data_IF_481744558846
#
_entry.id   IF_481744558846
#
_cell.length_a   1.000
_cell.length_b   1.000
_cell.length_c   1.000
_cell.angle_alpha   90.00
_cell.angle_beta   90.00
_cell.angle_gamma   90.00
#
_symmetry.space_group_name_H-M   'P 1'
#
loop_
_entity.id
_entity.type
_entity.pdbx_description
1 polymer ?
#
# COMPACT_ATOMS: atom_id res chain seq x y z
N UNK A 1 1.79 10.28 0.86
CA UNK A 1 1.80 10.22 2.64
C UNK A 1 1.87 11.46 3.32
N UNK A 2 2.63 12.67 3.23
CA UNK A 2 2.70 13.94 3.64
C UNK A 2 0.95 14.67 3.39
N UNK A 3 0.06 14.27 2.79
CA UNK A 3 -1.29 14.68 2.60
C UNK A 3 -1.86 14.29 3.70
N UNK A 4 -1.84 12.91 4.11
CA UNK A 4 -3.28 12.30 4.63
C UNK A 4 -2.79 13.09 6.12
N UNK A 5 -1.26 12.99 6.65
CA UNK A 5 -0.62 13.39 8.09
C UNK A 5 -1.08 14.91 7.82
N UNK A 6 -0.64 15.85 7.13
CA UNK A 6 -1.14 17.19 7.82
C UNK A 6 -2.37 17.81 7.35
N UNK A 7 -3.05 16.59 6.63
CA UNK A 7 -4.48 17.72 5.48
C UNK A 7 -5.83 17.16 6.71
N UNK A 8 -5.58 15.61 6.84
CA UNK A 8 -6.50 14.81 7.51
C UNK A 8 -6.34 14.70 8.86
N UNK A 9 -5.22 13.92 9.31
CA UNK A 9 -4.39 14.62 10.71
C UNK A 9 -4.43 12.51 10.53
N UNK A 10 -4.41 11.64 9.48
CA UNK A 10 -4.55 10.35 9.39
C UNK A 10 -3.26 10.00 8.76
N UNK A 11 -3.09 8.31 8.19
CA UNK A 11 -1.93 7.97 7.29
C UNK A 11 -2.53 7.16 6.21
N UNK A 12 -1.82 6.98 5.83
CA UNK A 12 -1.70 6.23 4.61
C UNK A 12 -2.67 4.85 4.74
N UNK A 13 -3.66 4.01 3.83
CA UNK A 13 -4.31 2.67 4.50
C UNK A 13 -3.17 1.86 4.88
N UNK A 14 -3.63 1.35 5.87
CA UNK A 14 -3.07 -0.53 6.20
C UNK A 14 -3.54 -1.24 6.18
N UNK A 15 -3.39 -2.65 5.93
CA UNK A 15 -4.40 -3.76 5.45
C UNK A 15 -3.79 -5.09 6.54
N UNK A 16 -5.02 -5.07 7.48
CA UNK A 16 -4.71 -6.18 8.37
C UNK A 16 -5.29 -7.42 8.16
N UNK A 17 -6.54 -7.32 7.16
CA UNK A 17 -7.26 -8.40 6.96
C UNK A 17 -8.01 -8.33 5.54
N UNK A 18 -8.42 -10.04 5.41
CA UNK A 18 -9.08 -9.83 3.75
C UNK A 18 -10.41 -8.70 3.18
N UNK A 19 -11.10 -8.99 4.48
CA UNK A 19 -12.09 -7.80 4.61
C UNK A 19 -11.57 -6.66 4.56
N UNK A 20 -10.45 -6.08 4.94
CA UNK A 20 -10.14 -4.59 5.56
C UNK A 20 -10.00 -4.02 3.74
N UNK A 21 -8.80 -5.74 2.90
CA UNK A 21 -8.24 -5.31 1.60
C UNK A 21 -9.73 -5.13 0.59
N UNK A 22 -10.66 -6.08 0.34
CA UNK A 22 -11.79 -6.09 -0.41
C UNK A 22 -13.09 -4.36 0.35
N UNK A 23 -13.07 -3.96 1.67
CA UNK A 23 -13.13 -2.46 1.36
C UNK A 23 -12.57 -1.18 0.81
N UNK A 24 -11.36 -1.76 0.66
CA UNK A 24 -10.36 -0.64 0.07
C UNK A 24 -10.55 -0.88 -1.30
N UNK A 25 -10.47 -1.90 -1.85
CA UNK A 25 -10.79 -2.47 -3.32
C UNK A 25 -12.18 -1.88 -3.74
N UNK A 26 -13.22 -1.95 -2.88
CA UNK A 26 -14.46 -1.85 -3.50
C UNK A 26 -14.62 -0.05 -3.09
N UNK A 27 -14.09 0.61 -2.47
CA UNK A 27 -13.78 2.07 -2.39
C UNK A 27 -12.84 2.81 -3.67
N UNK A 28 -12.14 1.80 -3.79
CA UNK A 28 -11.17 2.27 -5.17
C UNK A 28 -11.67 2.13 -6.06
N UNK A 29 -12.25 1.43 -6.77
CA UNK A 29 -13.70 0.64 -8.06
C UNK A 29 -14.10 1.35 -8.46
N UNK A 30 -14.86 2.30 -7.01
CA UNK A 30 -16.19 3.67 -7.03
C UNK A 30 -15.43 4.64 -8.03
N UNK A 31 -14.15 5.03 -7.12
CA UNK A 31 -13.34 6.51 -7.77
C UNK A 31 -12.52 5.99 -9.18
N UNK A 32 -11.67 5.06 -8.81
CA UNK A 32 -10.90 4.71 -9.87
C UNK A 32 -10.82 3.30 -10.63
N UNK A 33 -9.92 3.41 -11.82
CA UNK A 33 -9.64 2.03 -12.29
C UNK A 33 -8.50 1.43 -12.13
N UNK A 34 -7.73 2.73 -11.70
CA UNK A 34 -6.08 2.39 -11.71
C UNK A 34 -5.64 1.58 -10.38
N UNK A 35 -4.47 1.69 -9.88
CA UNK A 35 -3.68 1.19 -8.94
C UNK A 35 -3.57 2.51 -7.91
N UNK A 36 -4.02 2.04 -6.63
CA UNK A 36 -4.03 3.28 -5.78
C UNK A 36 -2.78 2.83 -4.35
N UNK A 37 -1.97 3.63 -4.26
CA UNK A 37 -0.75 4.31 -3.21
C UNK A 37 -1.86 3.73 -1.89
N UNK A 38 -1.13 2.65 -0.75
CA UNK A 38 -1.23 1.99 0.54
C UNK A 38 -0.11 2.65 1.33
N UNK A 39 -0.41 2.51 2.68
CA UNK A 39 0.81 2.59 3.20
C UNK A 39 1.86 1.58 3.78
N UNK A 40 1.94 0.44 2.76
CA UNK A 40 2.84 -0.34 3.01
C UNK A 40 4.24 0.09 2.29
N UNK A 41 5.47 -0.27 2.54
CA UNK A 41 6.94 0.44 1.97
C UNK A 41 7.64 -0.86 2.08
N UNK A 42 8.68 -1.32 1.29
CA UNK A 42 9.51 -2.71 0.73
C UNK A 42 10.49 -1.59 0.98
N UNK A 43 11.46 -1.99 1.82
CA UNK A 43 12.76 -1.13 2.13
C UNK A 43 13.75 -2.72 2.52
N UNK A 44 15.32 -1.97 2.38
CA UNK A 44 16.10 -3.19 2.20
C UNK A 44 17.31 -2.64 3.61
N UNK A 45 17.01 -3.87 4.84
CA UNK A 45 17.88 -3.04 5.59
C UNK A 45 18.51 -4.41 6.50
N UNK A 46 20.13 -3.63 6.44
CA UNK A 46 20.80 -5.24 6.86
C UNK A 46 21.49 -6.15 5.61
N UNK A 47 21.00 -5.71 4.44
CA UNK A 47 21.09 -7.14 3.76
C UNK A 47 19.55 -7.81 3.49
N UNK A 48 19.00 -7.38 4.42
CA UNK A 48 17.13 -8.09 4.11
C UNK A 48 16.25 -7.18 3.45
N UNK A 49 15.03 -7.46 2.67
CA UNK A 49 14.25 -7.19 2.19
C UNK A 49 13.35 -7.08 3.23
N UNK A 50 12.26 -5.88 3.66
CA UNK A 50 11.53 -6.73 4.69
C UNK A 50 10.49 -5.18 4.09
N UNK A 51 8.86 -5.62 4.03
CA UNK A 51 7.80 -5.01 4.10
C UNK A 51 7.54 -4.42 5.67
N UNK A 52 6.83 -3.26 5.34
CA UNK A 52 6.15 -2.53 6.73
C UNK A 52 5.36 -1.41 6.46
N UNK A 53 4.58 -1.51 7.30
CA UNK A 53 3.65 0.00 7.32
C UNK A 53 3.76 1.36 7.68
N UNK A 54 3.63 2.00 7.17
CA UNK A 54 3.97 3.89 7.32
C UNK A 54 3.84 3.86 8.92
N UNK A 55 2.47 3.72 9.78
CA UNK A 55 1.76 3.72 10.49
C UNK A 55 2.38 2.96 11.75
N UNK A 56 3.54 2.05 11.58
CA UNK A 56 3.91 1.45 12.34
C UNK A 56 2.83 -0.14 13.53
N UNK A 57 2.41 0.30 12.41
CA UNK A 57 0.91 -1.18 12.26
C UNK A 57 1.94 -2.85 12.45
N UNK A 58 1.27 -3.60 13.27
CA UNK A 58 2.26 -5.00 12.38
C UNK A 58 1.55 -5.40 11.34
N UNK A 59 2.44 -5.80 10.56
CA UNK A 59 2.79 -6.93 9.26
C UNK A 59 2.21 -8.25 9.57
N UNK A 60 1.09 -8.53 9.52
CA UNK A 60 0.29 -9.69 9.86
C UNK A 60 -0.84 -9.73 8.30
N UNK A 61 -0.62 -9.38 7.69
CA UNK A 61 -1.19 -9.41 6.53
C UNK A 61 -0.73 -9.43 5.30
N UNK A 62 -0.62 -9.70 3.95
CA UNK A 62 -0.13 -9.63 2.89
C UNK A 62 -1.53 -10.34 1.40
N UNK A 63 -1.37 -9.56 0.73
CA UNK A 63 -2.09 -10.05 -0.44
C UNK A 63 -1.18 -8.92 -1.69
N UNK A 64 -0.08 -9.44 -1.90
CA UNK A 64 0.95 -9.40 -2.90
C UNK A 64 0.86 -10.26 -3.98
N UNK A 65 0.76 -9.47 -5.11
CA UNK A 65 0.96 -10.33 -6.38
C UNK A 65 1.76 -11.52 -6.77
N UNK A 66 1.42 -12.51 -7.49
CA UNK A 66 2.70 -13.39 -7.94
C UNK A 66 3.90 -12.49 -8.20
N UNK A 67 5.59 -12.87 -7.66
CA UNK A 67 6.59 -11.84 -7.97
C UNK A 67 6.99 -10.84 -7.02
N UNK A 68 5.95 -10.42 -6.41
CA UNK A 68 5.91 -9.35 -5.58
C UNK A 68 6.35 -9.53 -4.12
N UNK A 69 6.98 -8.58 -3.31
CA UNK A 69 7.31 -7.10 -3.42
C UNK A 69 8.51 -7.18 -4.44
N UNK A 70 8.92 -6.11 -5.07
CA UNK A 70 9.60 -6.29 -5.57
C UNK A 70 11.33 -6.09 -4.72
N UNK A 71 12.10 -7.32 -5.28
CA UNK A 71 13.41 -6.92 -3.97
C UNK A 71 15.28 -6.75 -4.34
N UNK A 72 14.96 -5.19 -5.21
CA UNK A 72 15.91 -4.94 -5.86
C UNK A 72 16.09 -3.25 -5.01
N UNK A 73 15.35 -2.75 -5.30
CA UNK A 73 15.42 -1.30 -4.92
C UNK A 73 13.90 -1.12 -3.72
N UNK A 74 14.53 0.43 -2.91
CA UNK A 74 13.03 0.71 -2.05
C UNK A 74 11.80 1.20 -2.54
N UNK A 75 11.06 -0.04 -2.55
CA UNK A 75 9.44 0.41 -3.34
C UNK A 75 8.22 1.11 -2.23
N UNK A 76 7.20 1.48 -3.06
CA UNK A 76 6.18 1.78 -2.34
C UNK A 76 4.93 1.16 -2.74
N UNK A 77 4.01 0.51 -2.27
CA UNK A 77 2.93 -0.18 -2.58
C UNK A 77 1.63 -0.13 -3.19
N UNK A 78 0.71 -0.35 -3.94
CA UNK A 78 -0.42 -0.25 -4.73
C UNK A 78 -1.07 -1.31 -4.55
N UNK A 79 -2.22 -0.78 -4.16
CA UNK A 79 -3.96 -1.86 -4.20
C UNK A 79 -3.87 -1.91 -6.00
N UNK A 80 -4.02 -3.01 -6.56
CA UNK A 80 -5.01 -2.80 -7.93
C UNK A 80 -6.20 -3.12 -7.70
N UNK A 81 -6.85 -2.01 -8.27
CA UNK A 81 -8.41 -2.42 -8.19
C UNK A 81 -9.13 -3.00 -9.18
N UNK A 82 -8.14 -3.91 -10.36
CA UNK A 82 -8.36 -4.72 -10.85
C UNK A 82 -8.95 -6.37 -10.43
N UNK A 83 -8.06 -6.70 -9.50
CA UNK A 83 -7.48 -8.09 -8.86
C UNK A 83 -7.24 -7.98 -7.55
N UNK A 84 -7.41 -7.01 -6.56
CA UNK A 84 -7.43 -6.58 -5.39
C UNK A 84 -6.04 -6.91 -4.62
N UNK A 85 -5.49 -7.22 -5.77
CA UNK A 85 -3.65 -7.36 -5.45
C UNK A 85 -2.35 -6.62 -4.84
N UNK A 86 -1.78 -6.36 -4.13
CA UNK A 86 -0.62 -5.93 -4.19
C UNK A 86 0.54 -5.90 -5.40
N UNK A 87 1.43 -4.63 -5.48
CA UNK A 87 2.15 -4.48 -5.92
C UNK A 87 3.25 -3.26 -6.21
N UNK A 88 4.53 -3.85 -6.24
CA UNK A 88 5.24 -2.69 -5.61
C UNK A 88 5.71 -1.66 -6.93
N UNK A 89 5.72 -0.35 -6.66
CA UNK A 89 5.66 0.46 -7.74
C UNK A 89 6.83 1.49 -7.25
N UNK A 90 7.71 2.21 -7.98
CA UNK A 90 8.49 3.43 -7.51
C UNK A 90 8.02 4.49 -6.99
N UNK A 91 8.61 4.44 -5.95
CA UNK A 91 7.61 6.00 -5.28
C UNK A 91 7.06 7.12 -5.42
N UNK A 92 8.07 7.34 -6.57
CA UNK A 92 7.83 8.53 -6.92
C UNK A 92 6.75 8.45 -8.51
N UNK A 93 5.93 7.49 -8.27
CA UNK A 93 4.98 7.61 -9.27
C UNK A 93 4.01 8.52 -8.75
N UNK A 94 2.99 9.17 -9.76
CA UNK A 94 1.53 9.55 -9.50
C UNK A 94 0.31 8.37 -9.89
N UNK A 95 -0.03 8.27 -8.13
CA UNK A 95 -0.91 7.35 -8.35
C UNK A 95 -2.09 8.13 -7.28
N UNK A 96 -3.74 7.53 -7.49
CA UNK A 96 -4.51 8.09 -6.39
C UNK A 96 -3.98 7.01 -4.67
N UNK A 97 -4.51 7.48 -3.94
CA UNK A 97 -4.10 7.07 -2.52
C UNK A 97 -5.14 7.04 -1.58
N UNK A 98 -5.35 6.18 -0.62
CA UNK A 98 -6.46 5.98 0.03
C UNK A 98 -5.74 6.67 1.96
N UNK A 99 -6.14 7.34 2.24
CA UNK A 99 -6.01 7.60 3.87
C UNK A 99 -7.10 6.97 4.53
N UNK A 100 -6.59 6.62 6.07
CA UNK A 100 -7.32 6.31 7.15
C UNK A 100 -7.28 6.87 8.66
N UNK A 101 -8.30 6.80 9.32
CA UNK A 101 -8.21 7.52 10.49
C UNK A 101 -8.00 6.56 11.86
#
# INVERSE_FOLDING_TARGET
QRYCQKVLGGQLASVHSAARNQELLSLGRTYTRHSLWIGAVTRCRGWQWGSQWEDSSPWNYANWAPAQPCRLFNTCTTLSTLDGLWRSKVCFELHPFICQY
#
